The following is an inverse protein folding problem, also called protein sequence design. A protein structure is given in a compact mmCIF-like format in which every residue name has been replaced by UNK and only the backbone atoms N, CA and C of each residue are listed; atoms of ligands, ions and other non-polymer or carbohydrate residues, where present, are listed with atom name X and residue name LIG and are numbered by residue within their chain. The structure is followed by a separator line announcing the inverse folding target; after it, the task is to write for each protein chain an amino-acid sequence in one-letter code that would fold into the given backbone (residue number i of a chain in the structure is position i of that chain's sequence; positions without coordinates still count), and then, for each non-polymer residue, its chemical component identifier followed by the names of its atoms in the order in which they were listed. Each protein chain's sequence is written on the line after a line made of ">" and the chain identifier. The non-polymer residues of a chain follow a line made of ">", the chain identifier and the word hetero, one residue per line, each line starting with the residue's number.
data_IF_313251569844
#
_entry.id   IF_313251569844
#
_cell.length_a   1.000
_cell.length_b   1.000
_cell.length_c   1.000
_cell.angle_alpha   90.00
_cell.angle_beta   90.00
_cell.angle_gamma   90.00
#
_symmetry.space_group_name_H-M   'P 1'
#
loop_
_entity.id
_entity.type
_entity.pdbx_description
1 polymer ?
#
# COMPACT_ATOMS: atom_id res chain seq x y z
N UNK A 1 24.09 -16.96 31.51
CA UNK A 1 24.02 -15.06 31.53
C UNK A 1 23.50 -15.34 29.98
N UNK A 2 22.50 -15.73 29.44
CA UNK A 2 21.34 -16.10 28.27
C UNK A 2 20.30 -15.59 28.35
N UNK A 3 19.47 -14.81 27.36
CA UNK A 3 18.39 -15.04 27.46
C UNK A 3 17.97 -13.40 27.02
N UNK A 4 18.77 -12.18 26.91
CA UNK A 4 18.01 -11.47 25.83
C UNK A 4 18.25 -11.22 24.48
N UNK A 5 19.26 -11.34 23.79
CA UNK A 5 19.30 -11.76 22.20
C UNK A 5 18.04 -12.74 22.08
N UNK A 6 17.76 -13.65 22.60
CA UNK A 6 15.87 -14.11 22.04
C UNK A 6 15.10 -13.61 21.80
N UNK A 7 14.83 -12.71 22.86
CA UNK A 7 13.62 -12.01 22.99
C UNK A 7 13.71 -10.89 21.95
N UNK A 8 14.78 -9.86 21.81
CA UNK A 8 14.62 -8.72 20.38
C UNK A 8 14.58 -9.79 19.79
N UNK A 9 14.95 -10.54 18.89
CA UNK A 9 14.75 -10.88 18.10
C UNK A 9 13.76 -11.67 17.81
N UNK A 10 12.71 -12.15 18.64
CA UNK A 10 11.28 -12.52 18.51
C UNK A 10 10.69 -11.65 18.36
N UNK A 11 10.75 -10.39 19.16
CA UNK A 11 9.88 -9.15 18.80
C UNK A 11 10.29 -8.52 17.59
N UNK A 12 10.84 -8.51 17.36
CA UNK A 12 12.06 -7.98 15.39
C UNK A 12 10.87 -8.84 14.66
N UNK A 13 11.42 -10.25 14.37
CA UNK A 13 10.18 -10.71 14.07
C UNK A 13 8.69 -10.72 14.00
N UNK A 14 8.42 -10.89 14.96
CA UNK A 14 6.95 -10.44 15.73
C UNK A 14 6.29 -9.07 14.58
N UNK A 15 7.10 -8.38 14.79
CA UNK A 15 7.08 -6.71 14.20
C UNK A 15 6.93 -7.28 12.57
N UNK A 16 8.09 -7.96 11.69
CA UNK A 16 8.26 -8.19 10.84
C UNK A 16 6.72 -8.72 9.83
N UNK A 17 6.40 -9.57 10.93
CA UNK A 17 5.31 -10.91 10.63
C UNK A 17 4.17 -10.17 10.68
N UNK A 18 3.45 -8.60 11.29
CA UNK A 18 2.93 -7.83 11.63
C UNK A 18 2.52 -7.12 10.54
N UNK A 19 3.53 -6.17 10.38
CA UNK A 19 3.56 -5.44 9.00
C UNK A 19 3.67 -6.47 7.65
N UNK A 20 3.79 -7.28 7.47
CA UNK A 20 3.70 -8.08 6.23
C UNK A 20 2.03 -8.61 6.13
N UNK A 21 1.74 -8.47 7.18
CA UNK A 21 -0.06 -9.11 7.41
C UNK A 21 -0.86 -7.82 6.85
N UNK A 22 -0.19 -6.81 6.88
CA UNK A 22 -0.61 -5.35 6.72
C UNK A 22 -0.23 -5.12 5.48
N UNK A 23 0.72 -5.52 5.11
CA UNK A 23 0.70 -5.30 3.59
C UNK A 23 -0.09 -5.99 2.69
N UNK A 24 -0.09 -7.41 3.14
CA UNK A 24 -1.08 -8.18 2.48
C UNK A 24 -2.53 -7.77 2.29
N UNK A 25 -3.36 -7.42 3.67
CA UNK A 25 -4.14 -6.86 3.75
C UNK A 25 -5.03 -5.68 2.91
N UNK A 26 -3.69 -4.61 2.88
CA UNK A 26 -3.71 -3.45 2.36
C UNK A 26 -3.63 -3.59 0.70
N UNK A 27 -2.78 -4.33 0.04
CA UNK A 27 -3.21 -5.19 -1.34
C UNK A 27 -4.20 -5.66 -1.59
N UNK A 28 -4.70 -6.62 -0.75
CA UNK A 28 -6.15 -7.09 -1.30
C UNK A 28 -6.91 -6.30 -1.38
N UNK A 29 -6.94 -4.86 -0.31
CA UNK A 29 -8.10 -4.28 -0.26
C UNK A 29 -7.49 -3.21 -1.80
N UNK A 30 -6.43 -3.29 -2.29
CA UNK A 30 -6.38 -2.31 -3.44
C UNK A 30 -6.94 -3.20 -4.58
N UNK A 31 -6.67 -4.35 -4.60
CA UNK A 31 -6.89 -5.29 -5.61
C UNK A 31 -8.73 -5.30 -5.47
N UNK A 32 -9.52 -5.60 -4.50
CA UNK A 32 -10.77 -5.28 -4.78
C UNK A 32 -11.10 -4.16 -5.19
N UNK A 33 -10.34 -2.95 -4.81
CA UNK A 33 -10.54 -1.88 -5.47
C UNK A 33 -10.78 -1.21 -7.02
N UNK A 34 -9.65 -1.82 -7.33
CA UNK A 34 -9.18 -2.51 -8.71
C UNK A 34 -10.26 -2.60 -9.55
N UNK A 35 -10.98 -3.58 -9.11
CA UNK A 35 -12.11 -3.75 -9.69
C UNK A 35 -13.25 -3.72 -9.77
N UNK A 36 -13.39 -2.26 -8.73
CA UNK A 36 -14.84 -1.50 -8.95
C UNK A 36 -15.32 -0.64 -9.89
N UNK A 37 -16.29 -0.41 -10.29
CA UNK A 37 -16.83 0.35 -11.12
C UNK A 37 -16.55 1.94 -11.13
N UNK A 38 -16.66 3.20 -11.86
CA UNK A 38 -16.26 4.25 -11.17
C UNK A 38 -16.98 4.81 -10.38
N UNK A 39 -18.38 4.61 -10.24
CA UNK A 39 -19.38 5.38 -9.37
C UNK A 39 -18.71 4.62 -7.72
N UNK A 40 -18.70 3.19 -7.39
CA UNK A 40 -18.41 2.66 -6.45
C UNK A 40 -17.00 2.91 -5.93
N UNK A 41 -16.11 3.53 -6.95
CA UNK A 41 -14.59 3.71 -6.67
C UNK A 41 -14.64 4.93 -5.78
N UNK A 42 -15.45 5.99 -6.68
CA UNK A 42 -15.66 7.69 -6.13
C UNK A 42 -16.56 7.76 -4.49
N UNK A 43 -16.68 6.58 -4.16
CA UNK A 43 -16.99 6.28 -2.49
C UNK A 43 -16.49 6.04 -2.12
N UNK A 44 -14.91 5.26 -2.02
CA UNK A 44 -13.99 4.83 -1.66
C UNK A 44 -12.26 5.40 -1.58
N UNK A 45 -12.61 6.52 -1.91
CA UNK A 45 -10.85 7.31 -1.88
C UNK A 45 -10.51 7.43 -0.57
N UNK A 46 -11.29 7.81 0.29
CA UNK A 46 -10.28 7.60 1.76
C UNK A 46 -9.68 6.11 1.59
N UNK A 47 -10.41 5.35 1.60
CA UNK A 47 -10.08 3.66 1.29
C UNK A 47 -8.81 3.39 0.99
N UNK A 48 -8.92 3.92 -0.41
CA UNK A 48 -8.01 3.85 -1.38
C UNK A 48 -6.11 4.64 -0.80
N UNK A 49 -6.55 5.70 -0.31
CA UNK A 49 -5.44 6.77 0.07
C UNK A 49 -4.58 5.69 1.41
N UNK A 50 -5.73 5.40 2.11
CA UNK A 50 -5.36 4.56 3.34
C UNK A 50 -4.75 3.36 3.38
N UNK A 51 -4.93 2.37 2.34
CA UNK A 51 -4.47 0.84 1.83
C UNK A 51 -2.70 1.76 1.12
N UNK A 52 -2.71 3.02 0.36
CA UNK A 52 -1.18 2.93 -0.34
C UNK A 52 -0.32 3.38 0.13
N UNK A 53 -0.67 4.47 1.31
CA UNK A 53 -0.59 5.04 2.63
C UNK A 53 0.30 3.52 3.72
N UNK A 54 -0.31 2.29 3.63
CA UNK A 54 0.00 1.01 4.55
C UNK A 54 0.86 0.41 3.84
N UNK A 55 0.41 0.68 2.71
CA UNK A 55 1.77 -0.27 1.69
C UNK A 55 3.25 0.59 1.46
N UNK A 56 3.02 1.95 1.65
CA UNK A 56 4.64 2.43 1.63
C UNK A 56 5.13 2.70 2.84
N UNK A 57 4.16 2.75 4.24
CA UNK A 57 4.79 2.31 5.20
C UNK A 57 5.25 0.99 5.63
N UNK A 58 4.69 -0.48 4.91
CA UNK A 58 5.38 -1.52 5.42
C UNK A 58 6.71 -1.76 4.38
N UNK A 59 6.97 -0.90 3.27
CA UNK A 59 7.93 -0.78 2.62
C UNK A 59 9.03 -0.08 3.30
N UNK A 60 8.58 0.94 4.01
CA UNK A 60 9.57 1.52 4.52
C UNK A 60 9.92 0.95 5.87
N UNK A 61 9.71 0.19 6.39
CA UNK A 61 9.56 -0.57 7.58
C UNK A 61 10.51 -1.76 7.45
N UNK A 62 10.92 -1.71 6.35
CA UNK A 62 11.67 -3.30 5.61
C UNK A 62 11.25 -4.62 4.97
N UNK A 63 9.97 -4.48 4.99
CA UNK A 63 9.01 -5.66 4.56
C UNK A 63 9.67 -5.87 3.09
N UNK A 64 10.59 -6.83 2.79
CA UNK A 64 10.94 -8.01 1.88
C UNK A 64 10.00 -8.03 0.51
N UNK A 65 9.67 -7.92 -0.50
CA UNK A 65 8.95 -8.06 -1.53
C UNK A 65 9.97 -9.06 -2.52
N UNK A 66 9.19 -9.92 -3.30
CA UNK A 66 9.89 -10.79 -4.23
C UNK A 66 9.32 -9.77 -5.65
N UNK A 67 10.21 -10.03 -6.67
CA UNK A 67 9.85 -9.55 -7.41
C UNK A 67 8.86 -8.89 -8.55
N UNK A 68 7.89 -10.16 -7.93
CA UNK A 68 6.33 -10.47 -8.44
C UNK A 68 5.49 -9.39 -8.08
N UNK A 69 5.92 -9.30 -6.54
CA UNK A 69 4.85 -8.31 -5.46
C UNK A 69 4.93 -6.80 -5.94
N UNK A 70 6.52 -6.81 -6.20
CA UNK A 70 6.38 -5.20 -6.32
C UNK A 70 6.41 -4.47 -7.86
N UNK A 71 6.11 -5.38 -9.00
CA UNK A 71 5.52 -5.07 -10.05
C UNK A 71 3.79 -5.21 -10.10
N UNK A 72 3.52 -6.01 -9.31
CA UNK A 72 2.40 -6.26 -8.74
C UNK A 72 1.89 -4.97 -8.28
N UNK A 73 2.47 -4.41 -7.11
CA UNK A 73 2.13 -3.42 -6.33
C UNK A 73 1.99 -2.04 -6.85
N UNK A 74 2.81 -1.84 -7.78
CA UNK A 74 3.02 -0.32 -9.00
C UNK A 74 2.09 -0.91 -9.75
N UNK A 75 1.33 -1.96 -10.55
CA UNK A 75 0.42 -1.72 -11.14
C UNK A 75 -0.81 -1.43 -10.32
N UNK A 76 -1.20 -1.84 -9.08
CA UNK A 76 -2.54 -1.93 -8.80
C UNK A 76 -2.53 -0.12 -8.20
N UNK A 77 -1.48 0.32 -7.51
CA UNK A 77 -1.16 1.75 -7.51
C UNK A 77 -1.67 2.68 -8.65
N UNK A 78 -0.68 2.54 -9.89
CA UNK A 78 -1.00 3.48 -10.93
C UNK A 78 -2.78 2.87 -11.53
N UNK A 79 -2.96 1.65 -10.82
CA UNK A 79 -4.51 1.71 -11.25
C UNK A 79 -5.43 2.35 -10.89
N UNK A 80 -5.35 2.47 -9.21
CA UNK A 80 -6.04 3.50 -8.51
C UNK A 80 -5.87 5.27 -8.98
N UNK A 81 -4.35 5.75 -9.52
CA UNK A 81 -3.92 6.74 -9.73
C UNK A 81 -4.71 7.05 -11.13
N UNK A 82 -4.89 6.22 -12.30
CA UNK A 82 -5.42 6.56 -13.45
C UNK A 82 -7.01 6.50 -12.96
N UNK A 83 -7.49 5.63 -12.42
CA UNK A 83 -8.71 5.71 -12.01
C UNK A 83 -9.93 6.58 -10.74
N UNK A 84 -8.55 7.22 -9.93
CA UNK A 84 -9.01 8.75 -9.50
C UNK A 84 -9.09 10.19 -9.93
N UNK A 85 -7.79 10.56 -11.12
CA UNK A 85 -8.39 10.94 -12.21
C UNK A 85 -8.99 11.38 -13.13
N UNK A 86 -9.70 9.52 -13.34
CA UNK A 86 -10.79 9.92 -14.71
C UNK A 86 -11.68 9.54 -13.74
N UNK A 87 -12.10 9.98 -12.61
CA UNK A 87 -13.85 10.57 -11.95
C UNK A 87 -13.66 12.28 -12.64
N UNK A 88 -12.72 13.29 -12.98
CA UNK A 88 -12.95 14.11 -13.42
C UNK A 88 -13.61 15.13 -11.92
N UNK A 89 -13.66 14.53 -10.54
CA UNK A 89 -14.49 15.70 -9.77
C UNK A 89 -12.82 15.98 -9.01
N UNK A 90 -13.33 17.10 -8.41
CA UNK A 90 -12.15 17.96 -7.52
C UNK A 90 -11.20 16.72 -6.36
N UNK A 91 -12.44 15.83 -5.71
CA UNK A 91 -12.19 14.75 -4.68
C UNK A 91 -11.01 14.03 -5.40
N UNK A 92 -11.51 13.27 -6.71
CA UNK A 92 -10.65 12.42 -7.34
C UNK A 92 -9.31 12.88 -7.93
N UNK A 93 -8.86 14.21 -8.45
CA UNK A 93 -7.67 15.02 -8.39
C UNK A 93 -7.23 15.31 -7.16
N UNK A 94 -7.82 15.42 -6.08
CA UNK A 94 -6.99 14.98 -4.73
C UNK A 94 -6.55 14.20 -4.76
N UNK A 95 -7.04 12.97 -4.72
CA UNK A 95 -6.78 11.78 -4.51
C UNK A 95 -6.11 11.33 -5.23
N UNK A 96 -5.76 11.58 -6.33
CA UNK A 96 -4.36 11.41 -7.52
C UNK A 96 -3.46 11.95 -7.00
N UNK A 97 -3.70 13.27 -6.62
CA UNK A 97 -2.35 14.04 -6.50
C UNK A 97 -1.67 13.23 -5.32
N UNK A 98 -2.39 12.68 -4.00
CA UNK A 98 -1.69 12.25 -2.88
C UNK A 98 -1.34 10.72 -3.32
N UNK A 99 -2.07 9.76 -4.46
CA UNK A 99 -1.04 8.51 -4.90
C UNK A 99 -0.39 8.89 -5.68
N UNK A 100 -0.26 10.04 -6.53
CA UNK A 100 1.29 9.83 -7.53
C UNK A 100 2.29 10.67 -6.19
N UNK A 101 1.94 11.39 -5.47
CA UNK A 101 3.40 11.64 -4.44
C UNK A 101 3.55 10.34 -3.59
N UNK A 102 2.79 9.54 -3.24
CA UNK A 102 2.77 8.45 -2.98
C UNK A 102 3.77 7.16 -3.20
N UNK A 103 3.27 7.10 -4.75
CA UNK A 103 3.47 6.34 -5.65
C UNK A 103 5.19 6.69 -5.96
N UNK A 104 5.78 7.52 -6.07
CA UNK A 104 7.27 8.39 -6.17
C UNK A 104 8.09 7.28 -4.77
N UNK A 105 7.66 7.70 -3.84
CA UNK A 105 7.99 6.94 -2.23
C UNK A 105 8.02 5.62 -2.50
N UNK A 106 6.79 4.69 -2.71
CA UNK A 106 6.75 3.63 -3.15
C UNK A 106 8.37 2.65 -3.85
N UNK A 107 8.16 3.46 -5.14
CA UNK A 107 8.88 3.31 -6.15
C UNK A 107 10.34 3.03 -5.35
N UNK A 108 10.99 4.19 -4.63
CA UNK A 108 12.40 4.07 -4.29
C UNK A 108 12.71 2.97 -3.13
N UNK A 109 11.34 2.46 -2.55
CA UNK A 109 11.96 1.11 -2.17
C UNK A 109 11.52 0.23 -2.36
N UNK A 110 11.12 0.04 -3.43
CA UNK A 110 11.26 -1.23 -4.29
C UNK A 110 12.34 -1.56 -5.45
#
# INVERSE_FOLDING_TARGET
>A
MVCLLSLFSANEKLNIDHLKEEYVSAKTRLESIARLSYNDFSQKQDGIIDAVIKIRDALLSGVALTPNEKIEIIRLVNQAKIKSAALGTNDGYKTFQIIDSLSEDIRRYL
#
